data_IF_982787200455
#
_entry.id   IF_982787200455
#
_cell.length_a   1.000
_cell.length_b   1.000
_cell.length_c   1.000
_cell.angle_alpha   90.00
_cell.angle_beta   90.00
_cell.angle_gamma   90.00
#
_symmetry.space_group_name_H-M   'P 1'
#
loop_
_entity.id
_entity.type
_entity.pdbx_description
1 polymer ?
#
# COMPACT_ATOMS: atom_id res chain seq x y z
N UNK A 1 54.98 113.66 37.73
CA UNK A 1 55.00 112.97 36.24
C UNK A 1 55.20 111.35 35.86
N UNK A 2 56.20 110.93 37.10
CA UNK A 2 56.46 109.41 36.77
C UNK A 2 54.86 109.14 37.29
N UNK A 3 54.23 109.08 38.11
CA UNK A 3 52.89 108.47 39.28
C UNK A 3 51.81 108.09 37.44
N UNK A 4 52.39 108.87 36.86
CA UNK A 4 50.82 109.61 35.68
C UNK A 4 51.16 108.53 34.60
N UNK A 5 52.40 108.22 34.89
CA UNK A 5 53.09 107.80 33.55
C UNK A 5 52.94 106.34 33.81
N UNK A 6 53.45 105.54 35.14
CA UNK A 6 53.14 104.31 35.87
C UNK A 6 51.40 103.79 35.97
N UNK A 7 50.62 105.14 36.02
CA UNK A 7 49.13 104.36 35.72
C UNK A 7 48.95 104.84 35.02
N UNK A 8 49.24 105.27 33.64
CA UNK A 8 48.86 104.71 32.00
C UNK A 8 49.35 104.00 31.66
N UNK A 9 50.48 103.27 31.79
CA UNK A 9 50.87 102.20 31.54
C UNK A 9 50.11 100.97 32.28
N UNK A 10 49.93 100.71 33.42
CA UNK A 10 48.94 100.41 34.21
C UNK A 10 47.71 100.12 33.43
N UNK A 11 47.01 100.80 33.26
CA UNK A 11 45.95 101.28 32.50
C UNK A 11 45.94 100.89 31.23
N UNK A 12 46.99 100.78 30.57
CA UNK A 12 46.80 100.38 28.93
C UNK A 12 47.36 98.57 29.44
N UNK A 13 47.82 97.94 30.06
CA UNK A 13 47.93 97.08 30.06
C UNK A 13 46.70 96.10 31.01
N UNK A 14 45.97 96.73 31.27
CA UNK A 14 44.53 96.49 31.94
C UNK A 14 43.43 96.17 30.51
N UNK A 15 44.16 97.20 29.84
CA UNK A 15 43.22 97.28 28.53
C UNK A 15 43.27 96.48 28.01
N UNK A 16 44.57 96.17 27.24
CA UNK A 16 44.80 94.82 26.45
C UNK A 16 44.40 93.29 27.10
N UNK A 17 44.20 93.52 27.97
CA UNK A 17 44.22 92.05 29.20
C UNK A 17 43.04 91.95 28.88
N UNK A 18 42.01 93.13 29.26
CA UNK A 18 40.30 93.24 28.87
C UNK A 18 39.94 92.75 27.43
N UNK A 19 40.55 93.08 26.90
CA UNK A 19 40.78 93.08 25.08
C UNK A 19 40.92 91.53 24.76
N UNK A 20 41.98 91.12 25.26
CA UNK A 20 42.55 89.72 24.90
C UNK A 20 41.69 88.41 25.74
N UNK A 21 40.94 89.04 27.10
CA UNK A 21 40.15 88.36 27.76
C UNK A 21 38.07 88.04 27.24
N UNK A 22 37.99 89.16 26.46
CA UNK A 22 37.22 89.89 25.29
C UNK A 22 36.89 88.70 23.84
N UNK A 23 38.39 88.72 23.51
CA UNK A 23 38.22 87.85 22.15
C UNK A 23 38.29 86.34 23.11
N UNK A 24 39.10 85.98 23.98
CA UNK A 24 38.94 84.56 24.45
C UNK A 24 37.59 83.89 24.54
N UNK A 25 36.70 84.81 25.53
CA UNK A 25 35.17 84.59 25.42
C UNK A 25 34.59 84.48 24.57
N UNK A 26 34.77 85.38 23.61
CA UNK A 26 33.84 85.06 22.03
C UNK A 26 34.58 84.06 21.13
N UNK A 27 35.77 83.60 21.29
CA UNK A 27 35.57 82.45 20.37
C UNK A 27 35.21 81.21 21.27
N UNK A 28 35.27 80.99 22.46
CA UNK A 28 34.88 80.18 23.31
C UNK A 28 33.17 80.47 23.53
N UNK A 29 32.55 81.23 23.20
CA UNK A 29 31.03 81.44 22.98
C UNK A 29 31.13 80.87 21.45
N UNK A 30 31.37 80.65 20.30
CA UNK A 30 31.50 80.94 19.04
C UNK A 30 31.60 78.94 19.09
N UNK A 31 33.12 78.49 20.06
CA UNK A 31 33.39 77.08 19.64
C UNK A 31 31.71 76.56 20.76
N UNK A 32 31.14 77.59 21.26
CA UNK A 32 30.01 76.37 22.24
C UNK A 32 29.01 76.18 21.43
N UNK A 33 28.53 77.72 20.67
CA UNK A 33 27.32 77.45 19.68
C UNK A 33 27.83 76.71 18.41
N UNK A 34 28.83 75.64 18.51
CA UNK A 34 29.16 75.49 17.09
C UNK A 34 29.19 73.84 17.58
N UNK A 35 29.17 73.36 18.98
CA UNK A 35 28.96 71.89 19.73
C UNK A 35 27.77 71.59 19.82
N UNK A 36 27.18 71.26 18.98
CA UNK A 36 26.16 70.31 18.81
C UNK A 36 26.72 69.18 20.14
N UNK A 37 25.54 69.86 21.40
CA UNK A 37 25.78 68.64 22.53
C UNK A 37 24.49 68.12 22.20
N UNK A 38 24.42 66.77 21.60
CA UNK A 38 23.77 65.79 21.95
C UNK A 38 22.55 66.10 22.63
N UNK A 39 21.24 66.25 22.14
CA UNK A 39 20.01 66.54 23.00
C UNK A 39 19.94 64.99 24.12
N UNK A 40 19.72 65.21 25.20
CA UNK A 40 19.64 64.27 26.08
C UNK A 40 18.85 62.96 26.14
N UNK A 41 17.60 63.91 26.04
CA UNK A 41 16.13 62.59 25.47
C UNK A 41 16.40 62.47 24.30
N UNK A 42 17.39 62.58 23.04
CA UNK A 42 17.79 61.66 22.41
C UNK A 42 18.63 60.52 22.44
N UNK A 43 19.68 61.46 22.82
CA UNK A 43 20.77 59.70 23.92
C UNK A 43 19.97 59.00 24.31
N UNK A 44 19.38 59.29 25.17
CA UNK A 44 18.11 58.10 26.14
C UNK A 44 17.40 57.46 25.58
N UNK A 45 16.35 57.94 23.89
CA UNK A 45 15.91 57.47 23.02
C UNK A 45 16.44 56.41 22.61
N UNK A 46 17.66 56.91 21.87
CA UNK A 46 18.97 55.92 21.18
C UNK A 46 19.49 55.17 22.43
N UNK A 47 19.50 54.80 23.15
CA UNK A 47 20.16 54.07 24.42
C UNK A 47 18.76 52.90 24.34
N UNK A 48 17.46 53.47 24.69
CA UNK A 48 16.50 52.54 24.75
C UNK A 48 16.38 51.16 23.40
N UNK A 49 16.51 52.31 22.70
CA UNK A 49 16.31 51.64 20.86
C UNK A 49 17.69 50.75 20.89
N UNK A 50 18.88 51.00 21.76
CA UNK A 50 19.82 49.79 21.12
C UNK A 50 19.55 48.62 22.27
N UNK A 51 18.85 49.15 23.34
CA UNK A 51 18.40 48.18 24.24
C UNK A 51 17.90 46.72 23.47
N UNK A 52 16.30 47.44 22.86
CA UNK A 52 15.61 46.66 22.57
C UNK A 52 16.54 46.29 21.56
N UNK A 53 16.90 46.72 20.22
CA UNK A 53 17.59 46.17 19.27
C UNK A 53 18.34 44.80 19.52
N UNK A 54 19.47 44.87 20.49
CA UNK A 54 20.25 44.07 21.21
C UNK A 54 19.35 43.18 21.71
N UNK A 55 18.23 43.42 22.82
CA UNK A 55 17.65 42.24 22.81
C UNK A 55 16.64 40.93 21.69
N UNK A 56 16.39 42.00 20.69
CA UNK A 56 15.82 41.44 19.54
C UNK A 56 16.50 40.30 18.54
N UNK A 57 17.78 40.90 18.60
CA UNK A 57 19.23 40.29 18.37
C UNK A 57 19.30 39.05 18.73
N UNK A 58 19.35 38.95 20.27
CA UNK A 58 19.20 37.85 20.81
C UNK A 58 18.50 36.94 21.19
N UNK A 59 17.49 37.22 20.86
CA UNK A 59 16.17 36.38 20.59
C UNK A 59 16.16 35.86 19.35
N UNK A 60 16.30 36.37 18.20
CA UNK A 60 16.74 36.48 16.94
C UNK A 60 18.22 34.98 17.01
N UNK A 61 19.20 35.53 17.26
CA UNK A 61 20.14 34.26 17.39
C UNK A 61 19.91 33.17 18.02
N UNK A 62 18.91 33.31 18.99
CA UNK A 62 18.88 32.07 19.97
C UNK A 62 17.55 30.96 19.12
N UNK A 63 16.73 31.91 18.39
CA UNK A 63 15.83 31.00 17.29
C UNK A 63 16.54 30.91 16.37
N UNK A 64 17.58 31.01 15.60
CA UNK A 64 18.27 30.40 14.57
C UNK A 64 19.36 29.68 14.92
N UNK A 65 19.42 29.27 16.29
CA UNK A 65 20.33 28.39 16.78
C UNK A 65 19.32 27.21 16.97
N UNK A 66 18.36 27.36 17.67
CA UNK A 66 17.15 26.58 17.63
C UNK A 66 17.17 25.58 16.35
N UNK A 67 16.71 26.42 15.35
CA UNK A 67 16.04 25.91 13.95
C UNK A 67 17.15 25.68 13.27
N UNK A 68 18.76 25.64 13.50
CA UNK A 68 19.42 24.98 12.96
C UNK A 68 20.16 23.65 13.67
N UNK A 69 19.62 23.21 14.96
CA UNK A 69 19.98 22.57 15.61
C UNK A 69 18.59 21.00 15.47
N UNK A 70 17.39 21.64 14.88
CA UNK A 70 16.54 20.84 14.32
C UNK A 70 16.28 20.74 12.70
N UNK A 71 17.05 21.26 11.99
CA UNK A 71 16.57 21.22 10.64
C UNK A 71 17.38 19.88 9.94
N UNK A 72 18.65 19.29 10.94
CA UNK A 72 19.32 17.91 10.36
C UNK A 72 18.77 16.88 10.87
N UNK A 73 17.60 16.88 12.29
CA UNK A 73 16.72 16.09 12.41
C UNK A 73 15.46 15.58 11.82
N UNK A 74 15.06 17.27 11.48
CA UNK A 74 14.15 17.28 10.37
C UNK A 74 14.05 16.64 8.82
N UNK A 75 15.38 16.77 8.51
CA UNK A 75 15.77 16.62 6.67
C UNK A 75 16.12 14.88 7.07
N UNK A 76 17.09 14.49 8.48
CA UNK A 76 16.55 12.59 8.53
C UNK A 76 15.08 12.09 8.57
N UNK A 77 14.19 13.09 9.49
CA UNK A 77 12.98 12.21 9.16
C UNK A 77 12.39 12.68 7.91
N UNK A 78 12.66 13.34 7.37
CA UNK A 78 11.75 13.48 5.81
C UNK A 78 12.34 12.47 4.77
N UNK A 79 14.09 12.17 4.74
CA UNK A 79 14.48 11.30 3.85
C UNK A 79 13.67 9.75 4.47
N UNK A 80 13.67 9.75 5.64
CA UNK A 80 13.22 8.60 6.27
C UNK A 80 11.66 8.31 5.25
N UNK A 81 11.04 9.18 6.18
CA UNK A 81 9.41 9.25 5.14
C UNK A 81 9.63 8.97 4.07
N UNK A 82 10.28 10.36 2.75
CA UNK A 82 10.54 9.64 1.39
C UNK A 82 10.76 8.17 0.89
N UNK A 83 11.76 7.07 1.87
CA UNK A 83 12.29 6.51 1.60
C UNK A 83 11.28 5.30 1.76
N UNK A 84 10.38 5.23 3.11
CA UNK A 84 9.33 4.43 3.18
C UNK A 84 8.17 4.72 1.87
N UNK A 85 7.83 6.11 1.97
CA UNK A 85 6.93 6.15 0.72
C UNK A 85 6.96 5.53 -0.81
N UNK A 86 8.66 5.66 -1.42
CA UNK A 86 8.94 5.00 -2.45
C UNK A 86 8.79 3.51 -1.76
N UNK A 87 9.25 2.54 -1.07
CA UNK A 87 9.49 1.49 -0.49
C UNK A 87 7.61 0.73 -0.91
N UNK A 88 6.87 1.50 -0.31
CA UNK A 88 5.70 1.30 0.30
C UNK A 88 4.70 1.25 -1.44
N UNK A 89 5.52 2.21 -2.11
CA UNK A 89 4.62 2.42 -3.38
C UNK A 89 5.32 1.66 -4.34
N UNK A 90 6.49 0.98 -4.29
CA UNK A 90 7.09 -0.04 -5.34
C UNK A 90 6.28 -1.15 -5.04
N UNK A 91 6.46 -1.92 -3.37
CA UNK A 91 5.66 -2.96 -3.44
C UNK A 91 4.13 -2.90 -4.23
N UNK A 92 3.38 -1.76 -3.74
CA UNK A 92 2.11 -1.52 -4.24
C UNK A 92 1.92 -1.82 -5.75
N UNK A 93 2.61 -1.16 -6.44
CA UNK A 93 3.26 -1.54 -7.84
C UNK A 93 3.54 -2.93 -8.40
N UNK A 94 4.27 -3.22 -7.94
CA UNK A 94 4.25 -4.81 -7.85
C UNK A 94 3.51 -6.15 -7.60
N UNK A 95 2.54 -5.58 -6.62
CA UNK A 95 0.93 -6.36 -6.33
C UNK A 95 0.37 -6.31 -7.51
N UNK A 96 0.67 -5.05 -8.03
CA UNK A 96 -0.93 -4.93 -8.69
C UNK A 96 -0.42 -5.34 -10.40
N UNK A 97 0.50 -5.17 -10.29
CA UNK A 97 0.97 -5.53 -11.96
C UNK A 97 1.10 -6.89 -11.87
N UNK A 98 1.43 -7.77 -10.99
CA UNK A 98 1.27 -9.38 -10.97
C UNK A 98 -0.53 -9.42 -10.69
N UNK A 99 -1.63 -8.85 -10.34
CA UNK A 99 -2.23 -9.07 -9.82
C UNK A 99 -2.97 -8.79 -11.21
N UNK A 100 -2.76 -8.20 -12.19
CA UNK A 100 -3.40 -7.16 -13.04
C UNK A 100 -2.94 -8.45 -14.70
N UNK A 101 -1.71 -8.89 -14.39
CA UNK A 101 -1.27 -10.16 -15.57
C UNK A 101 -1.73 -11.44 -15.07
N UNK A 102 -2.47 -11.61 -14.03
CA UNK A 102 -2.93 -13.10 -13.73
C UNK A 102 -4.30 -13.11 -13.79
N UNK A 103 -4.78 -11.79 -13.71
CA UNK A 103 -6.58 -11.61 -14.57
C UNK A 103 -6.75 -11.22 -15.73
N UNK A 104 -5.66 -10.80 -16.22
CA UNK A 104 -5.49 -10.80 -18.02
C UNK A 104 -5.01 -12.12 -18.57
N UNK A 105 -4.28 -12.98 -17.83
CA UNK A 105 -4.24 -14.85 -18.58
C UNK A 105 -5.61 -15.37 -18.37
N UNK A 106 -5.96 -14.92 -16.87
CA UNK A 106 -7.17 -16.18 -16.70
C UNK A 106 -8.13 -15.46 -17.74
N UNK A 107 -8.74 -14.05 -18.00
CA UNK A 107 -9.62 -13.68 -18.86
C UNK A 107 -9.09 -14.39 -20.08
N UNK A 108 -8.02 -14.22 -20.95
CA UNK A 108 -7.50 -14.75 -22.18
C UNK A 108 -7.83 -16.57 -21.98
N UNK A 109 -7.46 -17.41 -20.74
CA UNK A 109 -7.79 -18.61 -21.34
C UNK A 109 -9.45 -18.61 -20.86
N UNK A 110 -10.33 -17.71 -20.60
CA UNK A 110 -11.79 -17.97 -20.67
C UNK A 110 -12.29 -17.69 -22.14
N UNK A 111 -12.00 -16.87 -23.03
CA UNK A 111 -12.30 -15.72 -23.85
C UNK A 111 -11.94 -16.54 -25.15
N UNK A 112 -10.35 -16.96 -25.04
CA UNK A 112 -9.96 -17.14 -26.58
C UNK A 112 -10.52 -18.29 -27.19
N UNK A 113 -11.35 -19.42 -26.40
CA UNK A 113 -12.27 -20.05 -26.89
C UNK A 113 -13.41 -19.94 -27.71
N UNK A 114 -13.66 -21.03 -28.49
CA UNK A 114 -15.43 -20.51 -29.38
C UNK A 114 -16.49 -20.73 -28.40
N UNK A 115 -15.99 -20.66 -27.12
CA UNK A 115 -17.00 -21.03 -25.71
C UNK A 115 -17.35 -19.79 -25.44
N UNK A 116 -17.14 -19.04 -25.40
CA UNK A 116 -17.65 -16.94 -25.09
C UNK A 116 -18.67 -16.82 -25.93
N UNK A 117 -18.49 -16.78 -27.54
CA UNK A 117 -19.35 -16.89 -28.33
C UNK A 117 -20.67 -17.66 -28.40
N UNK A 118 -20.71 -18.87 -28.18
CA UNK A 118 -21.52 -20.16 -28.04
C UNK A 118 -21.95 -19.49 -26.68
N UNK A 119 -21.76 -19.29 -25.39
CA UNK A 119 -22.24 -19.32 -24.47
C UNK A 119 -23.38 -17.80 -24.89
N UNK A 120 -22.54 -16.91 -25.62
CA UNK A 120 -23.60 -15.69 -25.81
C UNK A 120 -25.01 -15.96 -27.08
N UNK A 121 -24.71 -16.70 -27.99
CA UNK A 121 -25.79 -17.13 -28.36
C UNK A 121 -26.76 -18.54 -27.90
N UNK A 122 -26.71 -19.24 -26.84
CA UNK A 122 -27.30 -19.30 -25.95
C UNK A 122 -27.80 -19.19 -24.95
N UNK A 123 -27.44 -17.92 -24.75
CA UNK A 123 -28.59 -16.69 -23.45
C UNK A 123 -27.22 -16.90 -22.20
N UNK A 124 -26.25 -17.97 -22.07
CA UNK A 124 -25.57 -18.44 -20.72
C UNK A 124 -24.40 -17.60 -20.70
N UNK A 125 -23.89 -16.43 -20.82
CA UNK A 125 -23.03 -15.52 -20.85
C UNK A 125 -22.79 -15.27 -19.46
N UNK A 126 -23.84 -14.93 -18.63
CA UNK A 126 -24.17 -14.20 -17.28
C UNK A 126 -24.01 -14.91 -16.41
N UNK A 127 -23.99 -16.62 -16.98
CA UNK A 127 -23.81 -17.95 -16.00
C UNK A 127 -22.36 -17.62 -15.16
N UNK A 128 -22.11 -18.32 -13.62
CA UNK A 128 -21.13 -18.43 -12.94
C UNK A 128 -20.75 -19.70 -13.15
N UNK A 129 -19.30 -19.75 -13.80
CA UNK A 129 -18.55 -21.28 -13.72
C UNK A 129 -18.72 -21.76 -12.27
N UNK A 130 -18.57 -23.05 -12.25
CA UNK A 130 -18.30 -23.67 -10.46
C UNK A 130 -17.25 -23.23 -9.92
N UNK A 131 -16.24 -23.46 -10.80
CA UNK A 131 -14.81 -23.15 -10.19
C UNK A 131 -14.32 -21.54 -9.24
N UNK A 132 -15.51 -20.58 -9.73
CA UNK A 132 -15.89 -19.62 -9.12
C UNK A 132 -15.96 -19.53 -7.31
N UNK A 133 -16.80 -20.55 -7.50
CA UNK A 133 -17.92 -20.35 -5.71
C UNK A 133 -17.12 -21.77 -5.14
N UNK A 134 -15.88 -22.26 -5.77
CA UNK A 134 -15.20 -23.42 -4.88
C UNK A 134 -14.24 -22.81 -4.44
N UNK A 135 -14.02 -23.05 -2.87
CA UNK A 135 -12.52 -22.84 -2.04
C UNK A 135 -12.30 -24.27 -1.12
N UNK A 136 -10.83 -24.35 -1.38
CA UNK A 136 -10.53 -25.52 -0.85
C UNK A 136 -9.51 -25.73 0.01
N UNK A 137 -8.65 -26.02 0.77
CA UNK A 137 -7.56 -25.23 1.58
C UNK A 137 -6.10 -25.49 0.81
N UNK A 138 -5.34 -24.23 1.29
CA UNK A 138 -3.90 -24.14 -0.03
C UNK A 138 -3.63 -25.13 0.16
N UNK A 139 -2.97 -25.47 -1.30
CA UNK A 139 -1.93 -26.74 -1.39
C UNK A 139 -2.67 -28.17 -1.92
N UNK A 140 -4.17 -27.96 -1.92
CA UNK A 140 -5.05 -28.41 -2.59
C UNK A 140 -5.48 -28.68 -3.98
N UNK A 141 -5.45 -27.27 -4.53
CA UNK A 141 -5.64 -26.92 -5.69
C UNK A 141 -6.23 -27.62 -6.89
N UNK A 142 -4.53 -28.33 -6.86
CA UNK A 142 -4.34 -29.37 -7.97
C UNK A 142 -5.01 -30.92 -7.99
N UNK A 143 -5.07 -30.29 -6.94
CA UNK A 143 -5.90 -32.40 -6.61
C UNK A 143 -7.23 -31.82 -6.75
N UNK A 144 -8.04 -30.90 -6.33
CA UNK A 144 -8.97 -30.61 -7.12
C UNK A 144 -9.59 -30.30 -8.66
N UNK A 145 -8.63 -29.82 -8.90
CA UNK A 145 -9.10 -29.51 -10.70
C UNK A 145 -8.47 -31.07 -11.25
N UNK A 146 -7.44 -31.67 -10.83
CA UNK A 146 -7.12 -33.36 -11.15
C UNK A 146 -8.27 -34.40 -11.20
N UNK A 147 -9.08 -34.04 -10.27
CA UNK A 147 -10.44 -34.86 -10.16
C UNK A 147 -11.80 -34.36 -10.49
N UNK A 148 -11.91 -33.28 -10.68
CA UNK A 148 -12.80 -32.69 -11.32
C UNK A 148 -12.99 -32.10 -12.81
N UNK A 149 -11.82 -31.87 -13.29
CA UNK A 149 -11.51 -31.79 -14.99
C UNK A 149 -12.66 -30.74 -15.57
N UNK A 150 -13.33 -31.61 -16.22
CA UNK A 150 -13.91 -30.60 -17.22
C UNK A 150 -15.33 -30.23 -16.25
N UNK A 151 -15.17 -31.00 -15.38
CA UNK A 151 -16.41 -30.23 -14.06
C UNK A 151 -16.15 -28.79 -13.66
N UNK A 152 -14.74 -28.73 -13.49
CA UNK A 152 -14.31 -27.28 -12.69
C UNK A 152 -15.12 -26.12 -13.50
N UNK A 153 -14.80 -26.20 -14.76
CA UNK A 153 -15.76 -25.19 -15.83
C UNK A 153 -17.58 -25.33 -15.97
N UNK A 154 -17.67 -26.40 -15.26
CA UNK A 154 -19.45 -26.57 -15.19
C UNK A 154 -20.01 -24.89 -15.14
N UNK A 155 -21.62 -25.16 -15.25
CA UNK A 155 -22.25 -23.99 -15.34
C UNK A 155 -23.71 -24.60 -14.79
N UNK A 156 -24.09 -23.96 -13.77
CA UNK A 156 -25.35 -24.34 -13.05
C UNK A 156 -26.78 -24.03 -14.31
N UNK A 157 -27.09 -24.72 -14.52
CA UNK A 157 -28.78 -24.68 -14.87
C UNK A 157 -30.29 -24.78 -13.93
N UNK A 158 -31.53 -24.28 -14.26
CA UNK A 158 -32.38 -24.38 -13.70
C UNK A 158 -32.94 -25.79 -13.80
N UNK A 159 -32.62 -26.34 -14.95
CA UNK A 159 -33.55 -28.39 -15.06
C UNK A 159 -32.27 -28.66 -15.93
N UNK A 160 -31.79 -29.78 -15.85
CA UNK A 160 -31.23 -30.42 -16.39
C UNK A 160 -31.82 -30.66 -17.76
N UNK A 161 -33.05 -30.93 -18.26
CA UNK A 161 -33.90 -31.22 -19.30
C UNK A 161 -33.41 -29.96 -20.34
N UNK A 162 -32.98 -28.52 -20.18
CA UNK A 162 -32.70 -27.74 -20.98
C UNK A 162 -31.60 -28.21 -21.52
N UNK A 163 -30.40 -28.84 -21.50
CA UNK A 163 -29.52 -28.88 -21.70
C UNK A 163 -29.79 -30.27 -23.44
N UNK A 164 -30.92 -30.34 -23.67
CA UNK A 164 -31.53 -31.36 -24.65
C UNK A 164 -31.11 -30.59 -25.61
N UNK A 165 -31.63 -28.75 -25.50
CA UNK A 165 -31.65 -27.69 -26.42
C UNK A 165 -30.37 -27.87 -27.08
N UNK A 166 -29.30 -28.00 -26.42
CA UNK A 166 -28.03 -28.30 -27.44
C UNK A 166 -27.33 -29.19 -27.59
N UNK A 167 -28.04 -30.47 -28.00
CA UNK A 167 -28.15 -31.39 -28.55
C UNK A 167 -27.39 -31.27 -30.16
N UNK A 168 -28.11 -30.71 -31.25
CA UNK A 168 -28.16 -29.76 -32.11
C UNK A 168 -26.76 -28.96 -32.63
N UNK A 169 -26.33 -27.86 -31.57
CA UNK A 169 -25.49 -26.78 -31.31
C UNK A 169 -24.66 -27.30 -30.10
N UNK A 170 -23.85 -28.37 -30.20
CA UNK A 170 -23.01 -28.61 -28.75
C UNK A 170 -22.10 -27.93 -28.70
N UNK A 171 -21.57 -27.69 -27.29
CA UNK A 171 -20.78 -27.08 -26.48
C UNK A 171 -19.48 -27.39 -27.27
N UNK A 172 -18.44 -26.17 -28.26
CA UNK A 172 -17.42 -26.38 -29.03
C UNK A 172 -16.14 -27.35 -27.85
N UNK A 173 -16.51 -27.08 -26.90
CA UNK A 173 -15.40 -27.51 -26.03
C UNK A 173 -16.35 -28.67 -24.92
N UNK A 174 -14.83 -29.57 -24.01
CA UNK A 174 -15.64 -30.07 -23.23
C UNK A 174 -16.21 -29.37 -21.91
N UNK A 175 -17.26 -29.59 -21.97
CA UNK A 175 -18.56 -28.97 -21.13
C UNK A 175 -18.88 -29.23 -20.21
N UNK A 176 -19.60 -29.33 -18.70
CA UNK A 176 -20.74 -29.86 -18.05
C UNK A 176 -21.54 -28.58 -17.61
N UNK A 177 -22.81 -29.08 -17.00
CA UNK A 177 -24.10 -28.34 -16.58
C UNK A 177 -24.29 -29.52 -15.48
N UNK A 178 -24.71 -28.75 -14.74
CA UNK A 178 -25.32 -29.20 -12.83
C UNK A 178 -26.62 -28.35 -12.90
N UNK A 179 -27.29 -28.93 -11.87
CA UNK A 179 -28.67 -28.10 -11.41
C UNK A 179 -28.00 -28.38 -9.58
N UNK A 180 -28.54 -27.62 -8.58
CA UNK A 180 -28.59 -27.86 -7.56
C UNK A 180 -29.35 -28.56 -7.37
N UNK A 181 -29.65 -29.44 -6.02
CA UNK A 181 -30.69 -30.40 -5.27
C UNK A 181 -30.40 -30.34 -3.71
N UNK A 182 -30.89 -30.43 -2.64
CA UNK A 182 -30.45 -30.48 -1.76
C UNK A 182 -30.62 -31.77 -1.04
N UNK A 183 -31.26 -32.68 -1.85
CA UNK A 183 -30.68 -34.60 -1.64
C UNK A 183 -29.55 -34.53 -1.52
N UNK A 184 -29.01 -35.24 -0.48
CA UNK A 184 -27.51 -35.14 -0.09
C UNK A 184 -27.10 -36.70 0.28
N UNK A 185 -26.46 -37.70 -0.79
CA UNK A 185 -25.76 -38.87 -1.05
C UNK A 185 -25.78 -39.18 0.41
N UNK A 186 -26.31 -40.71 0.42
CA UNK A 186 -25.87 -41.44 1.69
C UNK A 186 -24.25 -41.15 2.03
N UNK A 187 -23.49 -41.10 3.26
CA UNK A 187 -22.17 -40.82 3.51
C UNK A 187 -21.52 -42.30 3.58
N UNK A 188 -20.30 -42.43 2.36
CA UNK A 188 -19.57 -43.66 2.41
C UNK A 188 -18.78 -43.52 3.19
N UNK A 189 -18.79 -44.75 4.13
CA UNK A 189 -17.73 -44.80 5.18
C UNK A 189 -16.09 -45.69 4.57
N UNK A 190 -15.22 -44.84 4.59
CA UNK A 190 -14.02 -45.47 4.84
C UNK A 190 -13.20 -44.51 5.67
N UNK A 191 -11.81 -45.57 6.06
CA UNK A 191 -10.93 -44.95 6.93
C UNK A 191 -9.99 -43.90 6.24
N UNK A 192 -10.10 -43.64 4.88
CA UNK A 192 -9.25 -42.48 4.11
C UNK A 192 -9.76 -41.20 4.51
N UNK A 193 -8.93 -40.03 4.04
CA UNK A 193 -9.55 -38.70 4.21
C UNK A 193 -10.02 -38.37 3.11
N UNK A 194 -11.52 -37.86 3.08
CA UNK A 194 -11.94 -37.51 1.92
C UNK A 194 -11.29 -36.13 1.40
N UNK A 195 -11.37 -36.21 -0.09
CA UNK A 195 -11.05 -34.62 -0.62
C UNK A 195 -12.41 -33.80 -0.30
N UNK A 196 -13.65 -34.24 -0.06
CA UNK A 196 -14.62 -33.02 0.39
C UNK A 196 -14.45 -32.33 1.73
N UNK A 197 -14.12 -33.39 2.64
CA UNK A 197 -13.56 -32.59 3.85
C UNK A 197 -12.86 -31.30 3.83
N UNK A 198 -11.85 -31.34 2.97
CA UNK A 198 -11.13 -29.93 2.13
C UNK A 198 -11.94 -28.99 1.92
N UNK A 199 -12.95 -29.24 1.26
CA UNK A 199 -13.78 -27.92 0.65
C UNK A 199 -14.27 -26.81 1.77
N UNK A 200 -14.16 -26.21 1.60
CA UNK A 200 -15.07 -24.60 2.41
C UNK A 200 -16.03 -24.24 1.99
N UNK A 201 -17.23 -24.00 2.90
CA UNK A 201 -18.44 -24.05 2.38
C UNK A 201 -18.82 -22.62 3.71
N UNK A 202 -18.49 -21.54 3.54
CA UNK A 202 -18.33 -20.70 4.67
C UNK A 202 -19.43 -19.34 4.29
N UNK A 203 -20.40 -20.24 3.03
CA UNK A 203 -21.49 -18.72 2.72
C UNK A 203 -22.91 -19.54 3.08
N UNK A 204 -23.64 -18.53 3.48
CA UNK A 204 -24.85 -18.86 3.55
C UNK A 204 -25.75 -19.50 2.16
N UNK A 205 -26.75 -20.76 2.37
CA UNK A 205 -27.29 -21.04 0.92
C UNK A 205 -26.63 -21.93 0.13
N UNK A 206 -25.24 -22.74 0.40
CA UNK A 206 -24.22 -23.25 -0.30
C UNK A 206 -24.59 -25.20 0.16
N UNK A 207 -25.76 -25.43 1.02
CA UNK A 207 -26.29 -26.84 1.03
C UNK A 207 -26.33 -27.98 -0.17
N UNK A 208 -27.10 -26.97 -1.57
CA UNK A 208 -27.03 -27.63 -3.24
C UNK A 208 -25.60 -27.96 -3.28
N UNK A 209 -24.56 -26.98 -3.26
CA UNK A 209 -23.49 -27.26 -3.77
C UNK A 209 -22.26 -28.24 -3.04
N UNK A 210 -22.77 -28.21 -2.01
CA UNK A 210 -22.22 -29.83 -0.66
C UNK A 210 -22.48 -30.23 -1.45
N UNK A 211 -24.05 -30.87 -1.45
CA UNK A 211 -24.54 -31.81 -1.79
C UNK A 211 -24.14 -32.19 -3.22
N UNK A 212 -23.98 -31.63 -4.29
CA UNK A 212 -23.35 -31.57 -5.72
C UNK A 212 -21.61 -32.41 -5.79
N UNK A 213 -20.74 -31.75 -5.05
CA UNK A 213 -19.29 -31.66 -4.63
C UNK A 213 -19.86 -33.38 -4.38
N UNK A 214 -20.15 -33.33 -2.93
CA UNK A 214 -20.43 -34.84 -2.33
C UNK A 214 -20.40 -36.14 -3.52
N UNK A 215 -21.46 -35.85 -4.15
CA UNK A 215 -22.38 -36.96 -5.42
C UNK A 215 -20.64 -36.99 -6.31
N UNK A 216 -20.46 -35.99 -6.57
CA UNK A 216 -18.93 -35.92 -8.01
C UNK A 216 -17.91 -36.13 -7.41
N UNK A 217 -17.43 -36.06 -6.04
CA UNK A 217 -16.41 -36.87 -5.55
C UNK A 217 -16.48 -37.76 -4.70
N UNK A 218 -17.43 -38.39 -4.63
CA UNK A 218 -17.73 -39.59 -3.63
C UNK A 218 -16.83 -40.80 -4.11
N UNK A 219 -15.77 -41.39 -2.93
CA UNK A 219 -14.71 -42.65 -3.45
C UNK A 219 -13.63 -41.87 -3.73
N UNK A 220 -13.41 -40.33 -3.98
CA UNK A 220 -12.13 -39.73 -4.13
C UNK A 220 -11.57 -39.37 -2.86
N UNK A 221 -10.45 -39.93 -2.37
CA UNK A 221 -9.56 -39.58 -1.45
C UNK A 221 -8.35 -38.83 -1.26
N UNK A 222 -7.58 -38.68 -0.07
CA UNK A 222 -6.92 -37.70 -0.42
C UNK A 222 -5.43 -38.27 0.39
N UNK A 223 -3.98 -38.14 -0.36
CA UNK A 223 -2.52 -38.36 0.52
C UNK A 223 -1.78 -37.39 0.39
N UNK A 224 -0.80 -37.10 1.27
CA UNK A 224 -0.11 -35.66 0.65
C UNK A 224 0.95 -36.18 -0.08
N UNK A 225 1.25 -37.04 -0.75
CA UNK A 225 2.48 -37.81 -2.00
C UNK A 225 1.83 -39.13 -2.70
N UNK A 226 2.66 -39.30 -3.28
CA UNK A 226 2.29 -40.64 -4.14
C UNK A 226 2.74 -42.16 -3.76
N UNK A 227 4.13 -41.56 -2.46
CA UNK A 227 4.01 -42.90 -1.57
C UNK A 227 3.40 -43.24 -0.48
N UNK A 228 2.51 -42.24 -0.30
CA UNK A 228 1.43 -42.32 0.97
C UNK A 228 0.33 -42.93 -0.40
N UNK A 229 0.09 -42.43 -1.30
CA UNK A 229 -1.04 -42.94 -1.93
C UNK A 229 -1.07 -44.26 -2.53
N UNK A 230 0.22 -44.68 -3.34
CA UNK A 230 0.68 -45.79 -3.21
C UNK A 230 0.27 -47.27 -2.38
N UNK A 231 0.86 -46.78 -0.59
CA UNK A 231 0.55 -47.77 0.26
C UNK A 231 -1.12 -48.05 0.86
N UNK A 232 -1.74 -46.75 0.25
CA UNK A 232 -3.47 -47.01 0.85
C UNK A 232 -4.39 -47.61 -0.19
N UNK A 233 -3.22 -47.91 -1.59
CA UNK A 233 -4.22 -48.36 -2.47
C UNK A 233 -5.24 -49.22 -2.30
N UNK A 234 -4.75 -50.62 -1.80
CA UNK A 234 -5.64 -51.53 -1.34
C UNK A 234 -6.68 -51.70 -0.71
N UNK A 235 -7.07 -50.36 0.30
CA UNK A 235 -8.03 -50.18 0.82
C UNK A 235 -9.34 -49.20 -0.13
N UNK A 236 -8.77 -49.17 -1.10
CA UNK A 236 -9.80 -48.72 -2.39
C UNK A 236 -10.91 -49.20 -3.13
N UNK A 237 -12.31 -49.23 -2.82
CA UNK A 237 -13.26 -49.83 -2.99
C UNK A 237 -13.38 -49.93 -4.77
N UNK A 238 -14.50 -50.11 -5.90
CA UNK A 238 -14.04 -50.15 -7.11
C UNK A 238 -14.61 -48.88 -7.32
N UNK A 239 -13.85 -48.24 -8.70
CA UNK A 239 -14.08 -47.43 -8.79
C UNK A 239 -13.86 -45.78 -7.99
N UNK A 240 -13.06 -46.06 -7.03
CA UNK A 240 -12.68 -45.25 -5.97
C UNK A 240 -10.68 -45.03 -6.23
N UNK A 241 -10.59 -43.85 -5.91
CA UNK A 241 -8.87 -43.10 -6.32
C UNK A 241 -8.82 -42.43 -5.62
N UNK A 242 -7.38 -42.39 -4.66
CA UNK A 242 -6.84 -41.74 -3.71
C UNK A 242 -5.96 -40.80 -4.65
N UNK A 243 -6.29 -39.09 -4.58
CA UNK A 243 -5.54 -38.25 -4.69
C UNK A 243 -4.52 -37.32 -4.25
N UNK A 244 -3.43 -36.86 -4.92
CA UNK A 244 -2.09 -36.03 -3.95
C UNK A 244 -2.30 -34.81 -4.18
N UNK A 245 -1.69 -34.13 -3.28
CA UNK A 245 -1.34 -32.65 -3.77
C UNK A 245 -1.19 -32.24 -5.10
N UNK A 246 -0.31 -32.97 -5.57
CA UNK A 246 0.42 -32.62 -7.33
C UNK A 246 -0.88 -33.23 -7.96
N UNK A 247 -1.76 -33.33 -7.71
CA UNK A 247 -3.04 -33.85 -8.30
C UNK A 247 -2.65 -35.60 -9.68
N UNK A 248 -1.75 -36.58 -8.89
CA UNK A 248 -1.25 -37.51 -8.98
C UNK A 248 -3.00 -38.39 -8.67
N UNK A 249 -3.51 -38.80 -9.96
CA UNK A 249 -4.54 -40.23 -9.11
C UNK A 249 -3.89 -41.38 -8.94
N UNK A 250 -4.40 -42.12 -8.15
CA UNK A 250 -3.88 -43.63 -7.31
C UNK A 250 -5.18 -44.16 -7.38
N UNK A 251 -5.35 -45.40 -8.32
CA UNK A 251 -6.72 -46.13 -8.48
C UNK A 251 -5.95 -47.33 -7.76
N UNK A 252 -6.68 -48.59 -7.18
CA UNK A 252 -6.17 -49.77 -7.03
C UNK A 252 -5.23 -50.39 -7.70
N UNK A 253 -5.16 -50.22 -9.25
CA UNK A 253 -4.41 -51.01 -10.30
C UNK A 253 -3.73 -50.34 -11.01
N UNK A 254 -3.96 -48.87 -10.78
CA UNK A 254 -3.24 -47.63 -12.01
C UNK A 254 -2.67 -46.55 -10.93
N UNK A 255 -2.54 -45.60 -11.92
CA UNK A 255 -1.84 -44.66 -11.61
C UNK A 255 -1.77 -43.43 -12.64
N UNK A 256 -2.27 -42.84 -12.15
CA UNK A 256 -1.99 -41.29 -13.54
C UNK A 256 -1.26 -39.92 -12.81
N UNK A 257 -0.43 -39.98 -13.76
CA UNK A 257 -0.09 -38.52 -13.00
C UNK A 257 -1.04 -37.37 -13.92
N UNK A 258 -1.00 -36.41 -13.37
CA UNK A 258 -1.45 -35.22 -13.37
C UNK A 258 -0.72 -34.47 -14.31
N UNK A 259 -0.72 -33.70 -15.52
CA UNK A 259 0.47 -32.86 -16.03
C UNK A 259 -0.49 -31.55 -16.41
N UNK A 260 -0.31 -30.52 -16.32
CA UNK A 260 -0.78 -29.39 -16.82
C UNK A 260 -1.00 -29.28 -18.46
N UNK A 261 -1.43 -29.79 -18.90
CA UNK A 261 -2.40 -29.82 -20.35
C UNK A 261 -2.94 -28.79 -21.01
N UNK A 262 -3.35 -28.47 -20.23
CA UNK A 262 -4.36 -27.80 -21.23
C UNK A 262 -4.14 -26.10 -20.40
N UNK A 263 -4.75 -24.78 -21.58
CA UNK A 263 -4.62 -23.95 -20.88
C UNK A 263 -5.99 -23.53 -19.74
N UNK A 264 -6.76 -24.12 -19.51
CA UNK A 264 -7.42 -24.47 -18.44
C UNK A 264 -7.10 -24.86 -16.80
N UNK A 265 -5.67 -25.65 -17.22
CA UNK A 265 -5.07 -26.20 -15.94
C UNK A 265 -4.44 -24.93 -14.62
N UNK A 266 -4.88 -24.83 -13.59
CA UNK A 266 -4.40 -24.57 -12.76
C UNK A 266 -5.03 -22.79 -12.51
N UNK A 267 -6.62 -23.05 -13.07
CA UNK A 267 -7.52 -22.31 -13.14
C UNK A 267 -8.15 -21.79 -11.33
N UNK A 268 -8.23 -22.85 -10.76
CA UNK A 268 -8.29 -22.56 -8.77
C UNK A 268 -7.52 -22.00 -8.22
N UNK A 269 -6.27 -23.07 -8.38
CA UNK A 269 -5.11 -21.91 -8.16
C UNK A 269 -4.79 -20.48 -8.22
N UNK A 270 -4.79 -20.08 -9.85
CA UNK A 270 -5.11 -18.87 -10.01
C UNK A 270 -6.08 -17.54 -9.62
N UNK A 271 -6.90 -18.30 -9.47
CA UNK A 271 -8.35 -17.69 -8.82
C UNK A 271 -7.87 -17.56 -7.12
N UNK A 272 -7.54 -18.69 -6.51
CA UNK A 272 -7.31 -17.89 -4.98
C UNK A 272 -6.03 -17.41 -4.91
N UNK A 273 -4.83 -17.08 -6.14
CA UNK A 273 -4.19 -16.28 -5.87
C UNK A 273 -3.94 -14.90 -6.48
N UNK A 274 -5.18 -14.76 -7.12
CA UNK A 274 -5.60 -13.00 -7.25
C UNK A 274 -6.34 -13.14 -5.96
N UNK A 275 -7.23 -13.78 -5.26
CA UNK A 275 -7.87 -13.23 -4.62
C UNK A 275 -7.01 -13.20 -3.23
N UNK A 276 -6.16 -13.47 -3.25
CA UNK A 276 -5.01 -13.26 -2.27
C UNK A 276 -3.83 -11.91 -2.78
N UNK A 277 -4.09 -11.87 -3.84
CA UNK A 277 -3.27 -10.74 -4.36
C UNK A 277 -4.20 -9.65 -4.17
N UNK A 278 -5.30 -9.94 -4.46
CA UNK A 278 -6.28 -8.66 -3.96
C UNK A 278 -6.53 -7.89 -2.95
N UNK A 279 -6.03 -8.86 -1.64
CA UNK A 279 -6.42 -8.24 -0.50
C UNK A 279 -5.16 -8.05 0.16
N UNK A 280 -3.96 -8.49 -0.45
CA UNK A 280 -2.52 -7.85 -0.19
C UNK A 280 -2.25 -6.32 -0.65
N UNK A 281 -3.14 -5.89 -1.68
CA UNK A 281 -3.51 -4.66 -2.78
C UNK A 281 -3.77 -4.03 -1.93
N UNK A 282 -4.80 -4.21 -1.52
CA UNK A 282 -6.09 -3.28 -0.34
C UNK A 282 -5.28 -3.03 0.65
N UNK A 283 -4.46 -4.12 1.26
CA UNK A 283 -3.81 -3.62 2.76
C UNK A 283 -2.25 -2.86 2.55
N UNK A 284 -1.85 -3.00 1.17
CA UNK A 284 -0.26 -2.11 0.68
C UNK A 284 -0.61 -0.65 0.59
N UNK A 285 -2.23 -0.65 -0.41
CA UNK A 285 -2.88 0.55 -0.54
C UNK A 285 -3.32 1.62 0.62
N UNK A 286 -3.58 0.98 1.56
CA UNK A 286 -3.47 1.52 2.96
C UNK A 286 -1.81 1.91 3.59
N UNK A 287 -1.51 1.03 3.44
CA UNK A 287 0.37 1.73 4.11
C UNK A 287 0.66 2.36 3.09
N UNK A 288 0.66 2.80 2.18
CA UNK A 288 1.30 3.55 0.49
C UNK A 288 0.99 5.17 0.67
N UNK A 289 -0.49 5.06 1.13
CA UNK A 289 -1.25 6.24 1.36
C UNK A 289 -0.82 7.01 2.78
N UNK A 290 -0.66 5.97 3.92
CA UNK A 290 -0.17 6.42 5.37
C UNK A 290 0.76 7.26 4.92
N UNK A 291 1.96 6.48 4.48
CA UNK A 291 3.62 6.65 3.88
C UNK A 291 3.71 7.60 3.39
N UNK A 292 2.63 8.44 2.43
CA UNK A 292 2.96 9.09 1.53
C UNK A 292 2.51 10.59 2.10
N UNK A 293 1.12 10.14 3.05
CA UNK A 293 0.73 11.58 4.18
C UNK A 293 1.76 11.73 5.37
N UNK A 294 2.68 10.55 5.55
CA UNK A 294 3.37 10.79 6.67
C UNK A 294 4.84 11.78 5.63
N UNK A 295 5.31 11.05 4.90
CA UNK A 295 6.31 11.99 4.12
C UNK A 295 5.50 13.52 4.18
N UNK A 296 4.37 14.34 3.43
CA UNK A 296 3.89 15.09 3.37
C UNK A 296 3.97 16.05 4.22
N UNK A 297 3.76 15.43 5.75
CA UNK A 297 3.71 16.11 7.26
C UNK A 297 5.25 16.42 7.31
N UNK A 298 6.18 15.50 7.31
CA UNK A 298 7.40 15.41 7.04
C UNK A 298 8.63 16.67 6.66
N UNK A 299 8.01 16.53 5.20
CA UNK A 299 8.08 17.64 4.15
C UNK A 299 7.49 19.06 4.43
N UNK A 300 6.43 19.04 5.06
CA UNK A 300 6.27 20.89 5.62
C UNK A 300 6.79 21.05 6.76
N UNK A 301 6.64 20.06 7.82
CA UNK A 301 8.18 20.59 8.88
C UNK A 301 8.92 20.70 8.69
N UNK A 302 10.04 20.09 7.38
CA UNK A 302 11.21 20.66 6.95
C UNK A 302 11.04 22.08 6.67
N UNK A 303 10.51 22.31 5.63
CA UNK A 303 10.29 23.26 5.38
C UNK A 303 9.51 24.97 5.81
N UNK A 304 8.89 24.66 7.15
CA UNK A 304 9.27 25.51 7.97
C UNK A 304 9.86 25.59 8.51
N UNK A 305 11.08 25.27 9.01
CA UNK A 305 12.48 25.30 9.12
C UNK A 305 13.31 26.16 8.69
N UNK A 306 13.65 25.67 7.39
CA UNK A 306 14.14 25.91 5.91
C UNK A 306 13.81 27.10 5.74
N UNK A 307 12.28 28.26 5.80
CA UNK A 307 12.16 29.52 5.57
C UNK A 307 12.42 30.53 6.76
#
# INVERSE_FOLDING_TARGET
>A
QQQIQVLAAESHALDEQARSLRQRRERLDAQKATLNLPDATAVEQLKERSLEADAQWEEAQARVEDLSEREPELDAARRATQTEAQTQTAQLAQTTARLEALRALQEKVQSQGKLGPWLEKQGLANLTALWKRLHIEPGWETALEASMRERMAAIEVSRLDLVRAFEQDAPPTRMAFYTLTEASPPPTHHALPELTSLLRFDQPGQMGLRALLADWLDGVYTAPDLATALTQRDQLGHGELIVTKAGHAVSRQAVAFYAADSEQAGLLARAQEIETLDAQRREQEQLADEARAAQGRADQAHAAVAA
#
